data_IF_982229074486
#
_entry.id   IF_982229074486
#
_cell.length_a   1.000
_cell.length_b   1.000
_cell.length_c   1.000
_cell.angle_alpha   90.00
_cell.angle_beta   90.00
_cell.angle_gamma   90.00
#
_symmetry.space_group_name_H-M   'P 1'
#
loop_
_entity.id
_entity.type
_entity.pdbx_description
1 polymer ?
#
# COMPACT_ATOMS: atom_id res chain seq x y z
N UNK A 1 4.46 -24.28 9.58
CA UNK A 1 5.13 -22.72 10.51
C UNK A 1 4.51 -22.64 11.55
N UNK A 2 5.22 -22.54 12.86
CA UNK A 2 4.57 -22.46 13.92
C UNK A 2 3.67 -20.83 14.27
N UNK A 3 2.60 -21.20 15.16
CA UNK A 3 1.75 -19.86 14.90
C UNK A 3 2.45 -18.61 15.39
N UNK A 4 3.65 -18.37 16.23
CA UNK A 4 4.22 -16.85 16.17
C UNK A 4 4.54 -16.58 15.05
N UNK A 5 5.06 -17.28 14.20
CA UNK A 5 6.04 -17.23 12.66
C UNK A 5 4.84 -16.42 12.06
N UNK A 6 3.54 -16.69 11.78
CA UNK A 6 2.12 -16.30 11.20
C UNK A 6 2.10 -14.98 11.65
N UNK A 7 2.14 -14.63 13.09
CA UNK A 7 1.26 -13.52 13.48
C UNK A 7 2.83 -12.32 13.40
N UNK A 8 4.15 -12.98 13.60
CA UNK A 8 5.28 -12.27 13.05
C UNK A 8 4.68 -11.77 11.54
N UNK A 9 4.07 -12.83 10.71
CA UNK A 9 4.38 -12.13 8.89
C UNK A 9 3.34 -11.29 9.25
N UNK A 10 1.83 -11.42 9.43
CA UNK A 10 0.98 -10.75 9.18
C UNK A 10 1.21 -9.06 9.99
N UNK A 11 1.72 -9.25 11.22
CA UNK A 11 2.30 -7.90 11.55
C UNK A 11 3.33 -6.77 11.01
N UNK A 12 4.10 -7.68 9.81
CA UNK A 12 5.28 -7.09 9.19
C UNK A 12 3.98 -6.91 8.01
N UNK A 13 3.26 -7.34 7.14
CA UNK A 13 2.56 -7.10 6.24
C UNK A 13 1.80 -5.68 6.95
N UNK A 14 1.06 -5.94 7.97
CA UNK A 14 0.45 -4.66 8.24
C UNK A 14 0.80 -3.39 8.04
N UNK A 15 2.41 -3.34 9.00
CA UNK A 15 3.19 -2.09 8.89
C UNK A 15 3.49 -1.94 7.41
N UNK A 16 3.72 -2.38 6.58
CA UNK A 16 3.66 -2.13 5.46
C UNK A 16 3.34 -1.52 4.26
N UNK A 17 1.09 -2.04 4.92
CA UNK A 17 0.08 -1.75 4.39
C UNK A 17 0.12 -0.15 5.39
N UNK A 18 0.13 -0.08 6.47
CA UNK A 18 0.24 1.18 6.83
C UNK A 18 1.56 2.12 6.25
N UNK A 19 2.73 1.84 6.06
CA UNK A 19 3.60 3.00 5.31
C UNK A 19 3.10 3.46 4.31
N UNK A 20 2.26 2.82 3.10
CA UNK A 20 1.77 2.46 2.24
C UNK A 20 0.85 3.77 2.36
N UNK A 21 -0.14 3.63 3.40
CA UNK A 21 -1.28 4.40 3.50
C UNK A 21 -0.26 6.20 3.90
N UNK A 22 0.49 6.08 4.85
CA UNK A 22 0.90 6.85 5.16
C UNK A 22 1.94 8.03 3.72
N UNK A 23 2.60 6.94 2.72
CA UNK A 23 2.74 7.51 2.03
C UNK A 23 1.94 8.15 1.32
N UNK A 24 1.30 7.52 0.59
CA UNK A 24 -0.17 7.90 -0.05
C UNK A 24 -0.54 9.09 0.52
N UNK A 25 -0.63 9.14 1.63
CA UNK A 25 -1.49 10.56 2.05
C UNK A 25 -0.16 11.99 2.11
N UNK A 26 0.79 11.46 2.13
CA UNK A 26 1.84 12.55 1.83
C UNK A 26 1.66 13.56 0.70
N UNK A 27 1.82 12.21 -0.94
CA UNK A 27 1.97 12.30 -1.86
C UNK A 27 0.62 13.21 -2.42
N UNK A 28 -0.59 13.08 -1.84
CA UNK A 28 -1.70 13.44 -1.41
C UNK A 28 -2.22 15.35 -1.09
N UNK A 29 -1.07 15.29 -0.26
CA UNK A 29 -0.60 16.26 0.76
C UNK A 29 0.46 17.25 -0.43
N UNK A 30 1.25 16.44 -0.87
CA UNK A 30 2.56 16.94 -1.88
C UNK A 30 1.62 17.76 -2.89
N UNK A 31 0.42 17.16 -3.57
CA UNK A 31 -0.23 17.14 -5.01
C UNK A 31 -1.06 18.28 -4.88
N UNK A 32 -1.70 18.66 -3.56
CA UNK A 32 -2.49 19.34 -2.92
C UNK A 32 -2.21 21.09 -2.55
N UNK A 33 -0.67 20.86 -2.86
CA UNK A 33 0.03 21.98 -1.88
C UNK A 33 0.81 22.87 -3.09
N UNK A 34 1.46 21.62 -4.15
CA UNK A 34 2.53 21.96 -4.51
C UNK A 34 2.17 22.87 -6.49
N UNK A 35 0.73 22.60 -7.14
CA UNK A 35 0.34 23.29 -8.14
C UNK A 35 0.09 24.59 -7.41
N UNK A 36 0.11 25.44 -7.50
CA UNK A 36 -0.65 26.83 -7.05
C UNK A 36 -0.84 27.18 -8.63
N UNK A 37 -2.24 27.86 -9.14
CA UNK A 37 -2.56 28.58 -10.09
C UNK A 37 -2.00 28.18 -11.57
N UNK A 38 -1.74 26.86 -11.64
CA UNK A 38 -1.02 26.41 -13.24
C UNK A 38 -1.98 25.89 -13.82
N UNK A 39 -2.65 25.81 -15.10
CA UNK A 39 -4.04 25.49 -15.55
C UNK A 39 -3.38 24.37 -16.16
N UNK A 40 -3.71 23.03 -16.17
CA UNK A 40 -3.14 21.90 -16.88
C UNK A 40 -3.56 21.68 -18.41
N UNK A 41 -2.49 20.69 -19.03
CA UNK A 41 -2.54 20.86 -20.36
C UNK A 41 -4.12 20.33 -21.16
N UNK A 42 -4.95 19.41 -20.20
CA UNK A 42 -6.04 19.59 -20.77
C UNK A 42 -7.47 20.68 -20.37
N UNK A 43 -6.83 21.60 -19.39
CA UNK A 43 -7.69 22.81 -18.96
C UNK A 43 -8.05 22.99 -17.90
N UNK A 44 -8.12 22.24 -17.23
CA UNK A 44 -8.28 21.37 -15.58
C UNK A 44 -7.16 21.89 -14.77
N UNK A 45 -7.37 22.67 -13.44
CA UNK A 45 -6.43 22.74 -12.46
C UNK A 45 -6.23 21.79 -12.55
N UNK A 46 -4.50 21.65 -12.10
CA UNK A 46 -3.09 21.20 -12.43
C UNK A 46 -3.27 19.96 -11.44
N UNK A 47 -3.77 20.43 -10.26
CA UNK A 47 -3.85 19.48 -8.86
C UNK A 47 -4.69 18.08 -9.22
N UNK A 48 -5.90 18.59 -10.35
CA UNK A 48 -6.87 17.45 -9.76
C UNK A 48 -6.64 16.06 -10.93
N UNK A 49 -5.57 16.81 -11.80
CA UNK A 49 -5.03 15.87 -12.93
C UNK A 49 -4.34 14.96 -11.94
N UNK A 50 -2.75 15.63 -10.89
CA UNK A 50 -2.20 14.97 -10.43
C UNK A 50 -2.85 13.82 -9.17
N UNK A 51 -3.99 14.70 -8.77
CA UNK A 51 -4.32 13.60 -7.80
C UNK A 51 -5.37 12.50 -7.85
N UNK A 52 -6.55 12.84 -8.99
CA UNK A 52 -7.40 11.75 -10.11
C UNK A 52 -6.84 10.65 -10.78
N UNK A 53 -5.63 10.98 -11.12
CA UNK A 53 -4.98 10.30 -12.08
C UNK A 53 -3.35 9.36 -12.06
N UNK A 54 -2.34 10.68 -11.84
CA UNK A 54 -1.02 10.12 -11.12
C UNK A 54 -0.96 9.12 -10.39
N UNK A 55 -1.61 10.13 -8.80
CA UNK A 55 -1.97 9.51 -7.60
C UNK A 55 -2.36 8.10 -7.44
N UNK A 56 -3.22 7.97 -8.11
CA UNK A 56 -4.05 6.43 -7.98
C UNK A 56 -2.85 6.15 -8.43
N UNK A 57 -2.33 6.18 -10.03
CA UNK A 57 -1.51 5.20 -10.93
C UNK A 57 -0.13 4.66 -10.08
N UNK A 58 0.41 5.69 -9.33
CA UNK A 58 1.60 5.70 -8.37
C UNK A 58 1.05 4.87 -7.25
N UNK A 59 -0.03 4.73 -6.81
CA UNK A 59 -0.39 4.00 -5.49
C UNK A 59 -0.33 2.58 -5.92
N UNK A 60 -1.30 1.95 -7.00
CA UNK A 60 -1.36 0.73 -7.68
C UNK A 60 -0.04 0.10 -8.07
N UNK A 61 1.14 0.90 -9.10
CA UNK A 61 2.51 0.68 -9.02
C UNK A 61 3.44 0.13 -7.66
N UNK A 62 2.82 1.02 -6.44
CA UNK A 62 3.84 0.96 -5.65
C UNK A 62 3.38 -0.42 -4.75
N UNK A 63 1.81 -0.07 -4.65
CA UNK A 63 0.84 -1.55 -3.72
C UNK A 63 1.52 -2.71 -4.68
N UNK A 64 1.38 -2.93 -5.62
CA UNK A 64 1.53 -3.77 -6.73
C UNK A 64 3.04 -4.63 -6.45
N UNK A 65 4.32 -3.72 -6.14
CA UNK A 65 5.32 -4.25 -6.21
C UNK A 65 5.46 -4.21 -4.62
N UNK A 66 4.82 -3.74 -3.25
CA UNK A 66 4.74 -4.16 -1.78
C UNK A 66 4.32 -5.92 -1.74
N UNK A 67 3.19 -5.81 -2.59
CA UNK A 67 2.49 -7.68 -2.16
C UNK A 67 3.23 -7.97 -3.01
N UNK A 68 4.50 -8.05 -3.84
CA UNK A 68 5.15 -8.74 -4.69
C UNK A 68 6.12 -9.04 -3.94
N UNK A 69 7.29 -8.23 -3.27
CA UNK A 69 8.01 -8.42 -2.37
C UNK A 69 7.71 -8.47 -0.85
N UNK A 70 6.56 -8.68 -0.43
CA UNK A 70 6.62 -8.61 1.04
C UNK A 70 5.30 -10.24 1.32
N UNK A 71 4.25 -9.93 0.45
CA UNK A 71 3.07 -10.99 0.86
C UNK A 71 3.47 -12.83 0.44
N UNK A 72 4.09 -13.33 1.48
CA UNK A 72 4.54 -14.65 1.11
C UNK A 72 3.27 -15.46 0.55
N UNK A 73 3.75 -16.42 0.19
CA UNK A 73 2.22 -17.48 0.02
C UNK A 73 2.14 -18.42 1.18
N UNK A 74 1.31 -18.13 2.23
CA UNK A 74 1.22 -19.04 3.38
C UNK A 74 -0.07 -19.80 3.24
N UNK A 75 -0.11 -21.33 3.55
CA UNK A 75 -0.61 -21.90 3.55
C UNK A 75 -1.65 -22.02 4.71
N UNK A 76 -3.07 -22.01 4.17
CA UNK A 76 -4.06 -21.69 5.19
C UNK A 76 -4.47 -23.07 5.76
N UNK A 77 -3.43 -24.01 5.46
CA UNK A 77 -3.99 -25.52 6.19
C UNK A 77 -2.83 -25.03 7.65
N UNK A 78 -4.03 -25.26 8.87
CA UNK A 78 -3.32 -25.20 10.08
C UNK A 78 -3.15 -26.84 10.72
N UNK A 79 -2.25 -27.68 9.79
CA UNK A 79 -1.80 -28.83 10.59
C UNK A 79 -1.81 -28.58 12.00
N UNK A 80 -2.81 -28.79 13.09
CA UNK A 80 -3.34 -28.63 14.62
C UNK A 80 -2.11 -30.21 14.92
N UNK A 81 -0.77 -30.06 14.92
CA UNK A 81 0.00 -31.41 15.54
C UNK A 81 0.34 -30.66 17.09
N UNK A 82 -1.03 -30.52 17.51
CA UNK A 82 -1.47 -30.07 18.84
C UNK A 82 -2.27 -31.19 19.69
N UNK A 83 -3.26 -31.65 19.25
CA UNK A 83 -3.98 -32.64 20.18
C UNK A 83 -3.48 -34.42 19.65
N UNK A 84 -2.45 -34.28 20.18
CA UNK A 84 -2.15 -35.97 20.70
C UNK A 84 -1.82 -35.63 22.39
N UNK A 85 -2.90 -36.24 22.84
CA UNK A 85 -2.75 -36.54 23.92
C UNK A 85 -2.04 -35.79 25.49
#
# INVERSE_FOLDING_TARGET
MTLKQRYQQAGKEASWALSLSILYVIGWCLCAYLPKETQGPIGFPLWFELSCIYLPILFIVIGYWIVKIIFQDISLEINDQGNQK
#
